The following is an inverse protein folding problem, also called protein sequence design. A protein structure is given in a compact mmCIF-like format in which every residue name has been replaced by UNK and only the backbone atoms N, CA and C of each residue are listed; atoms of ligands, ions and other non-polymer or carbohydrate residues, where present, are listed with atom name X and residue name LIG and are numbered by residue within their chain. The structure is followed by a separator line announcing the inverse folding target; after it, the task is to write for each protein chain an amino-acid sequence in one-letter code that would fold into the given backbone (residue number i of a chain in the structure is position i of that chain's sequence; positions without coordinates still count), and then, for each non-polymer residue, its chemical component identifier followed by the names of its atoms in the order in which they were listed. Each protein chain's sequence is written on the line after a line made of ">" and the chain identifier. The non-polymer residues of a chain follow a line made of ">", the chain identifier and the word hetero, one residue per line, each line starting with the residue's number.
data_IF_734908527003
#
_entry.id   IF_734908527003
#
_cell.length_a   1.000
_cell.length_b   1.000
_cell.length_c   1.000
_cell.angle_alpha   90.00
_cell.angle_beta   90.00
_cell.angle_gamma   90.00
#
_symmetry.space_group_name_H-M   'P 1'
#
loop_
_entity.id
_entity.type
_entity.pdbx_description
1 polymer ?
#
# COMPACT_ATOMS: atom_id res chain seq x y z
N UNK A 1 -5.73 -21.70 14.04
CA UNK A 1 -3.52 -22.12 14.06
C UNK A 1 -3.26 -22.04 15.55
N UNK A 2 -2.97 -22.83 16.60
CA UNK A 2 -2.89 -22.67 18.08
C UNK A 2 -1.38 -22.07 17.78
N UNK A 3 -0.82 -21.99 16.91
CA UNK A 3 1.12 -21.81 16.60
C UNK A 3 0.08 -20.00 16.67
N UNK A 4 -0.34 -19.60 16.15
CA UNK A 4 -0.79 -18.24 15.87
C UNK A 4 -1.26 -17.78 16.86
N UNK A 5 -1.85 -18.00 17.84
CA UNK A 5 -2.72 -17.42 19.24
C UNK A 5 -1.24 -17.85 19.92
N UNK A 6 -0.63 -18.70 20.04
CA UNK A 6 0.42 -18.39 21.06
C UNK A 6 1.61 -17.06 20.71
N UNK A 7 1.59 -17.18 19.03
CA UNK A 7 2.43 -15.52 19.17
C UNK A 7 2.06 -14.70 19.21
N UNK A 8 0.22 -14.71 19.34
CA UNK A 8 -0.17 -13.46 19.87
C UNK A 8 0.06 -13.08 20.97
N UNK A 9 0.13 -14.16 22.14
CA UNK A 9 0.44 -14.10 23.52
C UNK A 9 1.48 -13.57 23.58
N UNK A 10 2.71 -13.62 22.82
CA UNK A 10 4.25 -13.35 23.43
C UNK A 10 4.04 -12.00 22.62
N UNK A 11 3.30 -11.94 21.79
CA UNK A 11 3.12 -9.93 21.33
C UNK A 11 2.51 -9.46 22.05
N UNK A 12 1.65 -9.50 22.41
CA UNK A 12 0.49 -8.60 23.43
C UNK A 12 1.90 -7.51 24.46
N UNK A 13 2.24 -8.24 24.92
CA UNK A 13 3.38 -7.48 25.94
C UNK A 13 4.79 -7.14 25.12
N UNK A 14 4.42 -6.55 24.02
CA UNK A 14 5.50 -5.82 23.04
C UNK A 14 5.09 -4.55 23.38
N UNK A 15 5.61 -3.52 22.88
CA UNK A 15 5.11 -2.63 22.64
C UNK A 15 4.41 -2.33 20.53
N UNK A 16 3.70 -1.18 20.82
CA UNK A 16 2.25 -1.42 19.38
C UNK A 16 3.49 -0.91 18.14
N UNK A 17 4.67 -0.59 18.31
CA UNK A 17 5.92 -0.58 17.70
C UNK A 17 5.80 -2.50 16.63
N UNK A 18 6.52 -2.67 17.81
CA UNK A 18 7.21 -3.94 17.65
C UNK A 18 6.16 -4.89 17.25
N UNK A 19 4.38 -4.92 18.11
CA UNK A 19 3.63 -5.84 17.57
C UNK A 19 3.00 -5.21 16.13
N UNK A 20 2.74 -4.11 15.62
CA UNK A 20 2.36 -4.01 14.71
C UNK A 20 3.49 -4.52 13.03
N UNK A 21 4.32 -3.96 13.46
CA UNK A 21 5.91 -4.78 12.88
C UNK A 21 5.78 -5.90 12.61
N UNK A 22 5.52 -6.55 13.04
CA UNK A 22 5.51 -8.13 12.97
C UNK A 22 4.67 -8.64 12.35
N UNK A 23 2.92 -8.01 12.91
CA UNK A 23 2.21 -8.49 12.33
C UNK A 23 2.35 -8.06 10.38
N UNK A 24 2.36 -6.87 9.97
CA UNK A 24 3.04 -6.63 8.75
C UNK A 24 3.80 -7.33 7.83
N UNK A 25 4.74 -8.04 8.81
CA UNK A 25 5.88 -9.13 7.90
C UNK A 25 5.51 -10.68 8.17
N UNK A 26 4.16 -10.66 8.92
CA UNK A 26 3.74 -12.04 9.10
C UNK A 26 3.36 -12.86 7.79
N UNK A 27 3.97 -14.09 7.58
CA UNK A 27 3.52 -14.58 6.33
C UNK A 27 2.03 -14.70 6.37
N UNK A 28 0.66 -14.76 7.26
CA UNK A 28 -0.58 -14.92 6.99
C UNK A 28 -1.24 -13.33 6.90
N UNK A 29 -1.88 -13.41 5.84
CA UNK A 29 -2.56 -12.88 5.22
C UNK A 29 -3.47 -12.04 6.07
N UNK A 30 -4.21 -12.45 7.44
CA UNK A 30 -4.80 -11.87 7.89
C UNK A 30 -4.30 -10.87 9.06
N UNK A 31 -3.02 -11.17 9.46
CA UNK A 31 -2.45 -10.42 10.20
C UNK A 31 -1.74 -9.17 9.75
N UNK A 32 -1.42 -9.58 7.90
CA UNK A 32 -1.09 -8.53 7.14
C UNK A 32 -2.10 -7.33 6.84
N UNK A 33 -3.49 -7.96 6.71
CA UNK A 33 -4.32 -7.14 6.33
C UNK A 33 -5.29 -6.45 7.88
N UNK A 34 -4.80 -7.07 9.00
CA UNK A 34 -5.18 -6.26 10.45
C UNK A 34 -4.04 -5.42 10.66
N UNK A 35 -2.78 -5.39 10.01
CA UNK A 35 -1.52 -4.29 10.36
C UNK A 35 -2.30 -3.32 9.41
N UNK A 36 -2.73 -3.38 8.01
CA UNK A 36 -2.74 -2.91 7.17
C UNK A 36 -4.04 -1.42 7.32
N UNK A 37 -4.63 -2.02 8.11
CA UNK A 37 -6.21 -1.57 8.39
C UNK A 37 -6.25 -0.82 9.62
N UNK A 38 -4.54 -0.74 10.20
CA UNK A 38 -5.15 -0.37 12.00
C UNK A 38 -4.54 0.86 12.02
N UNK A 39 -5.01 1.97 12.95
CA UNK A 39 -4.65 3.33 12.29
C UNK A 39 -3.34 3.91 13.34
N UNK A 40 -2.97 2.31 14.24
CA UNK A 40 -1.89 2.74 14.83
C UNK A 40 -0.57 1.85 14.69
N UNK A 41 -1.53 1.26 13.49
CA UNK A 41 -0.08 0.61 12.78
C UNK A 41 1.33 2.17 12.18
N UNK A 42 2.58 2.26 12.73
CA UNK A 42 3.64 3.26 11.90
C UNK A 42 3.57 3.98 10.98
N UNK A 43 3.29 4.38 10.47
CA UNK A 43 3.67 4.69 8.74
C UNK A 43 4.94 4.27 8.30
N UNK A 44 6.09 4.48 9.07
CA UNK A 44 6.94 4.08 9.10
C UNK A 44 7.46 2.09 8.74
N UNK A 45 6.73 1.45 9.39
CA UNK A 45 6.15 0.06 9.34
C UNK A 45 5.76 -0.12 7.75
N UNK A 46 4.67 0.48 7.36
CA UNK A 46 4.17 0.47 5.97
C UNK A 46 5.18 0.61 5.32
N UNK A 47 5.85 1.75 5.17
CA UNK A 47 6.77 1.90 4.22
C UNK A 47 7.83 1.40 3.89
N UNK A 48 8.65 0.55 5.14
CA UNK A 48 9.42 -0.29 4.98
C UNK A 48 8.79 -1.72 5.04
N UNK A 49 8.31 -2.08 5.33
CA UNK A 49 7.45 -3.93 5.60
C UNK A 49 6.39 -4.20 5.03
N UNK A 50 6.03 -3.22 3.86
CA UNK A 50 5.20 -4.06 2.92
C UNK A 50 5.83 -4.73 1.88
N UNK A 51 5.45 -6.21 1.85
CA UNK A 51 5.77 -6.95 0.84
C UNK A 51 5.52 -6.12 -0.47
N UNK A 52 6.44 -6.37 -1.61
CA UNK A 52 5.88 -5.83 -3.15
C UNK A 52 4.48 -5.98 -3.71
N UNK A 53 4.40 -7.07 -3.56
CA UNK A 53 2.87 -7.79 -3.76
C UNK A 53 1.41 -7.19 -3.08
N UNK A 54 2.01 -6.72 -1.99
CA UNK A 54 1.02 -6.26 -1.28
C UNK A 54 0.60 -4.38 -1.60
N UNK A 55 1.55 -3.74 -1.80
CA UNK A 55 1.32 -2.29 -2.01
C UNK A 55 0.10 -1.71 -2.69
N UNK A 56 -0.13 -2.18 -3.92
CA UNK A 56 -1.54 -2.28 -4.61
C UNK A 56 -2.55 -2.21 -3.63
N UNK A 57 -2.89 -3.34 -3.19
CA UNK A 57 -4.07 -3.53 -1.88
C UNK A 57 -3.84 -2.19 -0.63
N UNK A 58 -2.46 -2.32 -0.23
CA UNK A 58 -1.94 -1.09 0.69
C UNK A 58 -2.28 0.31 0.69
N UNK A 59 -2.50 0.55 -0.95
CA UNK A 59 -2.55 1.81 -1.38
C UNK A 59 -3.59 2.32 -1.79
N UNK A 60 -4.88 0.98 -1.90
CA UNK A 60 -6.01 1.66 -2.10
C UNK A 60 -6.84 1.02 -0.86
N UNK A 61 -6.08 1.16 -0.03
CA UNK A 61 -7.03 1.58 1.55
C UNK A 61 -7.53 2.71 1.73
N UNK A 62 -8.34 3.20 2.53
CA UNK A 62 -9.06 4.65 2.66
C UNK A 62 -8.10 5.25 4.24
N UNK A 63 -7.57 4.27 4.80
CA UNK A 63 -6.68 4.35 6.25
C UNK A 63 -5.17 4.38 5.38
N UNK A 64 -4.84 4.36 4.55
CA UNK A 64 -3.03 4.02 4.68
C UNK A 64 -2.50 5.76 4.60
N UNK A 65 -1.62 5.57 5.10
CA UNK A 65 -0.89 7.02 5.67
C UNK A 65 -0.23 7.77 4.36
N UNK A 66 -1.30 9.06 3.66
CA UNK A 66 -1.04 10.05 2.61
C UNK A 66 0.36 9.83 2.00
N UNK A 67 1.16 10.53 3.37
CA UNK A 67 2.89 10.71 3.05
C UNK A 67 3.59 9.70 2.08
N UNK A 68 2.85 8.29 3.20
CA UNK A 68 4.07 7.07 2.53
C UNK A 68 3.41 6.93 1.20
N UNK A 69 1.84 6.57 0.96
CA UNK A 69 1.40 6.80 -0.09
C UNK A 69 2.29 7.46 -1.32
N UNK A 70 2.04 9.13 -0.97
CA UNK A 70 2.86 10.34 -2.30
C UNK A 70 4.01 9.92 -2.39
N UNK A 71 5.25 9.51 -1.14
CA UNK A 71 6.52 8.87 -1.22
C UNK A 71 7.02 7.49 -1.85
N UNK A 72 5.98 6.59 -1.95
CA UNK A 72 5.72 5.82 -3.10
C UNK A 72 5.95 5.80 -4.77
N UNK A 73 4.16 6.55 -4.73
CA UNK A 73 4.15 7.10 -6.09
C UNK A 73 5.43 8.27 -6.81
N UNK A 74 5.86 9.36 -5.89
CA UNK A 74 7.18 9.81 -6.23
C UNK A 74 7.97 8.94 -6.80
N UNK A 75 8.51 7.72 -6.22
CA UNK A 75 9.06 6.67 -6.89
C UNK A 75 9.02 5.97 -7.84
N UNK A 76 7.96 5.76 -7.91
CA UNK A 76 7.35 4.64 -8.66
C UNK A 76 5.64 5.49 -9.25
N UNK A 77 5.33 6.02 -10.24
CA UNK A 77 4.38 7.09 -10.50
C UNK A 77 3.68 5.54 -11.10
N UNK A 78 3.94 4.92 -12.13
CA UNK A 78 3.03 3.97 -12.65
C UNK A 78 2.10 3.01 -11.52
N UNK A 79 1.83 2.87 -10.67
CA UNK A 79 1.26 2.05 -9.73
C UNK A 79 0.02 3.17 -9.38
N UNK A 80 0.04 4.60 -9.90
CA UNK A 80 -0.98 5.36 -10.06
C UNK A 80 -1.83 4.90 -10.82
N UNK A 81 -1.67 3.83 -11.74
CA UNK A 81 -2.31 3.28 -13.17
C UNK A 81 -3.15 2.38 -12.27
N UNK A 82 -2.78 1.29 -11.27
CA UNK A 82 -3.72 0.20 -10.67
C UNK A 82 -4.13 0.66 -9.56
N UNK A 83 -4.66 2.14 -8.69
CA UNK A 83 -5.36 3.11 -8.11
C UNK A 83 -6.60 2.54 -8.43
N UNK A 84 -7.54 2.19 -7.45
CA UNK A 84 -8.99 2.21 -7.59
C UNK A 84 -9.42 4.02 -7.91
N UNK A 85 -8.39 4.80 -6.99
CA UNK A 85 -9.09 5.83 -6.82
C UNK A 85 -7.37 6.82 -6.94
N UNK A 86 -6.90 7.00 -8.22
CA UNK A 86 -5.79 8.22 -8.41
C UNK A 86 -5.88 8.90 -8.15
N UNK A 87 -4.54 9.57 -8.07
CA UNK A 87 -3.96 11.54 -7.67
C UNK A 87 -4.22 11.75 -9.47
N UNK A 88 -5.86 12.17 -10.18
CA UNK A 88 -5.94 12.60 -11.53
C UNK A 88 -4.85 13.25 -12.42
N UNK A 89 -4.46 14.05 -11.92
CA UNK A 89 -3.33 14.67 -12.44
C UNK A 89 -1.98 14.20 -12.30
N UNK A 90 -1.44 12.92 -11.74
CA UNK A 90 -0.26 12.02 -12.04
C UNK A 90 -0.86 11.35 -13.13
N UNK A 91 -2.40 10.69 -13.56
CA UNK A 91 -2.36 10.17 -14.52
C UNK A 91 -2.66 10.99 -15.61
N UNK A 92 -2.78 12.08 -15.67
CA UNK A 92 -2.63 12.73 -16.73
C UNK A 92 -0.93 13.41 -17.43
N UNK A 93 -0.63 13.16 -16.36
CA UNK A 93 1.03 13.39 -16.26
C UNK A 93 1.93 12.28 -17.76
N UNK A 94 0.78 11.02 -16.73
CA UNK A 94 1.48 9.96 -17.44
C UNK A 94 0.89 9.75 -18.70
N UNK A 95 -0.38 9.93 -18.84
CA UNK A 95 -0.85 9.97 -20.48
C UNK A 95 -0.05 11.10 -21.12
N UNK A 96 0.15 11.88 -21.07
CA UNK A 96 1.02 13.42 -21.53
C UNK A 96 2.32 13.01 -22.13
N UNK A 97 3.42 12.22 -21.00
CA UNK A 97 4.80 12.42 -21.07
C UNK A 97 4.71 10.85 -20.24
N UNK A 98 4.14 9.68 -20.61
CA UNK A 98 4.98 8.93 -20.08
C UNK A 98 5.55 8.10 -21.24
N UNK A 99 6.98 7.43 -20.58
CA UNK A 99 8.20 7.50 -21.27
C UNK A 99 8.00 6.32 -22.49
N UNK A 100 6.75 5.37 -22.49
CA UNK A 100 6.64 4.48 -23.97
C UNK A 100 5.08 4.89 -24.14
N UNK A 101 4.87 4.51 -25.33
CA UNK A 101 3.35 4.63 -25.79
C UNK A 101 2.56 3.81 -25.03
N UNK A 102 2.63 2.46 -24.72
CA UNK A 102 2.10 1.74 -23.56
C UNK A 102 1.14 2.40 -22.47
N UNK A 103 2.44 3.18 -21.27
CA UNK A 103 2.26 3.90 -20.51
C UNK A 103 1.51 4.80 -20.81
N UNK A 104 1.50 5.71 -21.47
CA UNK A 104 0.11 6.85 -22.23
C UNK A 104 -0.75 6.45 -22.84
N UNK A 105 -0.93 5.14 -23.36
CA UNK A 105 -2.24 4.37 -23.98
C UNK A 105 -2.87 3.98 -22.57
N UNK A 106 -2.32 3.11 -21.70
CA UNK A 106 -2.73 2.72 -20.42
C UNK A 106 -3.45 4.35 -19.20
N UNK A 107 -2.59 4.78 -19.51
CA UNK A 107 -3.61 6.15 -19.11
C UNK A 107 -4.32 6.88 -19.31
N UNK A 108 -4.70 7.02 -20.57
CA UNK A 108 -5.64 7.48 -21.27
C UNK A 108 -6.39 6.39 -20.61
N UNK A 109 -6.45 5.43 -21.36
CA UNK A 109 -7.91 4.35 -20.71
C UNK A 109 -8.41 5.13 -19.22
N UNK A 110 -7.08 4.73 -18.19
CA UNK A 110 -7.31 5.28 -16.62
C UNK A 110 -8.21 6.52 -16.56
N UNK A 111 -7.71 7.50 -16.89
CA UNK A 111 -8.65 8.66 -17.39
C UNK A 111 -10.22 8.27 -18.23
N UNK A 112 -10.38 7.81 -19.27
CA UNK A 112 -11.35 7.59 -19.44
C UNK A 112 -12.66 6.46 -18.77
N UNK A 113 -11.96 5.96 -17.93
CA UNK A 113 -12.64 5.10 -16.64
C UNK A 113 -13.15 5.68 -15.58
N UNK A 114 -12.17 6.80 -15.26
CA UNK A 114 -12.17 8.15 -14.14
C UNK A 114 -13.52 8.65 -14.52
N UNK A 115 -13.80 9.26 -15.76
CA UNK A 115 -15.24 10.20 -16.27
C UNK A 115 -16.32 9.08 -16.88
#
# INVERSE_FOLDING_TARGET
>A
DPDALAQLDVLAKQPDRIWWSTLAKSNLTFFKFGALNNRHTPPAVLAAEIDPEWWIVAMNNPRFPVDVLKARLKRDPLLALELVNPELDLVRQLALNGKTRAIREQAMRKLDELY
#
